data_IF_170829987357
#
_entry.id   IF_170829987357
#
_cell.length_a   1.000
_cell.length_b   1.000
_cell.length_c   1.000
_cell.angle_alpha   90.00
_cell.angle_beta   90.00
_cell.angle_gamma   90.00
#
_symmetry.space_group_name_H-M   'P 1'
#
loop_
_entity.id
_entity.type
_entity.pdbx_description
1 polymer ?
#
# COMPACT_ATOMS: atom_id res chain seq x y z
N UNK A 1 40.47 -20.07 20.01
CA UNK A 1 39.39 -19.74 20.49
C UNK A 1 38.79 -18.76 19.42
N UNK A 2 39.79 -17.89 18.77
CA UNK A 2 39.41 -16.82 18.09
C UNK A 2 38.35 -17.55 16.57
N UNK A 3 38.35 -18.44 16.00
CA UNK A 3 37.45 -18.95 15.38
C UNK A 3 35.75 -19.13 15.54
N UNK A 4 35.84 -19.32 16.64
CA UNK A 4 34.42 -19.83 18.00
C UNK A 4 33.89 -18.40 17.75
N UNK A 5 34.73 -17.09 18.10
CA UNK A 5 34.42 -15.83 18.26
C UNK A 5 34.02 -15.40 16.50
N UNK A 6 34.56 -15.46 15.55
CA UNK A 6 34.22 -15.28 14.25
C UNK A 6 33.24 -15.71 13.49
N UNK A 7 32.90 -16.80 14.00
CA UNK A 7 31.39 -17.77 13.55
C UNK A 7 30.13 -17.12 14.55
N UNK A 8 30.52 -17.20 15.78
CA UNK A 8 29.73 -16.53 16.49
C UNK A 8 28.42 -14.86 15.88
N UNK A 9 29.72 -13.95 16.04
CA UNK A 9 29.43 -12.59 14.73
C UNK A 9 28.96 -12.75 13.58
N UNK A 10 29.68 -13.75 12.62
CA UNK A 10 29.48 -14.00 11.49
C UNK A 10 27.48 -14.46 11.55
N UNK A 11 27.52 -15.56 12.31
CA UNK A 11 26.15 -16.02 12.37
C UNK A 11 24.96 -15.10 12.64
N UNK A 12 25.78 -13.87 13.73
CA UNK A 12 24.59 -12.68 14.30
C UNK A 12 24.47 -11.82 13.01
N UNK A 13 24.88 -11.43 12.60
CA UNK A 13 24.72 -10.65 11.76
C UNK A 13 24.02 -11.20 10.34
N UNK A 14 24.54 -12.39 9.55
CA UNK A 14 23.06 -13.15 9.13
C UNK A 14 21.98 -13.21 9.89
N UNK A 15 21.92 -13.46 11.04
CA UNK A 15 20.90 -13.85 11.51
C UNK A 15 19.84 -12.02 11.74
N UNK A 16 20.79 -11.00 12.00
CA UNK A 16 19.86 -9.94 11.69
C UNK A 16 19.51 -9.23 10.38
N UNK A 17 20.61 -9.56 9.40
CA UNK A 17 20.18 -9.83 8.12
C UNK A 17 18.60 -10.10 7.48
N UNK A 18 18.84 -11.50 7.92
CA UNK A 18 17.63 -12.28 7.59
C UNK A 18 15.99 -11.79 8.27
N UNK A 19 16.10 -11.36 9.72
CA UNK A 19 15.02 -10.65 10.05
C UNK A 19 14.53 -8.88 9.70
N UNK A 20 15.79 -8.74 9.33
CA UNK A 20 15.58 -7.31 8.91
C UNK A 20 15.12 -7.31 7.39
N UNK A 21 15.01 -8.15 6.46
CA UNK A 21 14.97 -8.44 4.86
C UNK A 21 13.49 -9.04 5.26
N UNK A 22 12.90 -9.72 6.37
CA UNK A 22 11.44 -10.76 6.39
C UNK A 22 10.79 -9.06 6.79
N UNK A 23 11.24 -8.10 7.93
CA UNK A 23 10.43 -6.89 8.13
C UNK A 23 9.95 -6.50 6.97
N UNK A 24 10.66 -5.64 6.37
CA UNK A 24 11.19 -4.76 5.30
C UNK A 24 10.05 -5.50 4.13
N UNK A 25 10.43 -6.96 3.54
CA UNK A 25 9.30 -7.69 2.89
C UNK A 25 7.90 -7.48 3.37
N UNK A 26 7.28 -7.99 4.67
CA UNK A 26 6.33 -8.08 5.39
C UNK A 26 5.26 -6.50 5.53
N UNK A 27 6.06 -5.54 5.66
CA UNK A 27 5.70 -4.17 5.46
C UNK A 27 5.17 -3.77 4.44
N UNK A 28 5.76 -3.89 3.41
CA UNK A 28 5.99 -4.02 1.91
C UNK A 28 4.67 -4.65 1.33
N UNK A 29 4.44 -5.89 1.54
CA UNK A 29 3.02 -6.52 1.72
C UNK A 29 1.99 -5.85 1.90
N UNK A 30 1.91 -5.79 3.14
CA UNK A 30 1.08 -5.06 4.06
C UNK A 30 0.61 -3.75 3.66
N UNK A 31 1.70 -2.73 3.30
CA UNK A 31 1.68 -1.36 2.72
C UNK A 31 1.01 -1.33 1.52
N UNK A 32 1.40 -2.14 0.47
CA UNK A 32 0.46 -2.78 -1.06
C UNK A 32 -0.95 -3.45 -0.44
N UNK A 33 -1.08 -4.14 0.32
CA UNK A 33 -2.30 -4.52 0.46
C UNK A 33 -3.53 -3.67 0.87
N UNK A 34 -3.11 -2.84 1.64
CA UNK A 34 -4.03 -1.45 2.35
C UNK A 34 -4.37 -0.54 1.03
N UNK A 35 -3.26 -0.42 0.02
CA UNK A 35 -3.40 0.47 -0.53
C UNK A 35 -4.23 -0.38 -2.15
N UNK A 36 -4.41 -1.32 -2.21
CA UNK A 36 -5.47 -1.97 -2.95
C UNK A 36 -6.82 -1.80 -2.58
N UNK A 37 -6.98 -2.30 -1.08
CA UNK A 37 -8.21 -2.10 -0.59
C UNK A 37 -8.44 -0.44 -0.37
N UNK A 38 -7.88 0.34 -0.34
CA UNK A 38 -8.19 2.06 -0.40
C UNK A 38 -8.72 2.31 -1.82
N UNK A 39 -8.06 1.67 -2.85
CA UNK A 39 -8.24 1.93 -3.77
C UNK A 39 -10.28 1.37 -4.44
N UNK A 40 -10.05 0.68 -3.98
CA UNK A 40 -11.41 -0.04 -3.66
C UNK A 40 -12.52 0.39 -3.09
N UNK A 41 -12.63 0.59 -2.27
CA UNK A 41 -13.60 1.76 -1.01
C UNK A 41 -13.82 2.96 -2.13
N UNK A 42 -12.26 3.84 -2.58
CA UNK A 42 -12.80 5.06 -3.26
C UNK A 42 -13.88 4.60 -4.16
N UNK A 43 -13.37 3.63 -4.98
CA UNK A 43 -14.22 3.52 -6.64
C UNK A 43 -15.84 3.30 -6.01
N UNK A 44 -16.02 1.98 -4.86
CA UNK A 44 -17.38 2.07 -4.38
C UNK A 44 -17.72 3.19 -3.50
N UNK A 45 -16.77 4.17 -3.24
CA UNK A 45 -17.77 5.73 -2.82
C UNK A 45 -17.67 6.59 -4.03
N UNK A 46 -17.43 6.02 -5.42
CA UNK A 46 -18.10 7.10 -6.26
C UNK A 46 -19.04 6.24 -6.61
N UNK A 47 -18.67 4.72 -7.14
CA UNK A 47 -20.32 4.11 -7.14
C UNK A 47 -21.43 4.98 -6.46
N UNK A 48 -21.80 4.35 -4.93
CA UNK A 48 -22.07 5.05 -4.32
C UNK A 48 -22.49 6.56 -4.16
N UNK A 49 -22.03 7.27 -4.91
CA UNK A 49 -22.19 8.91 -4.90
C UNK A 49 -23.72 8.95 -5.54
N UNK A 50 -23.87 10.15 -4.83
CA UNK A 50 -25.38 11.00 -5.65
C UNK A 50 -25.25 11.32 -6.60
N UNK A 51 -25.75 10.75 -7.48
CA UNK A 51 -26.07 11.66 -8.66
C UNK A 51 -25.86 12.95 -8.76
N UNK A 52 -24.83 13.73 -9.80
CA UNK A 52 -25.21 14.90 -9.85
C UNK A 52 -26.38 15.98 -10.62
N UNK A 53 -26.13 17.33 -9.53
CA UNK A 53 -28.02 18.10 -9.81
C UNK A 53 -27.09 18.84 -10.16
N UNK A 54 -28.26 20.01 -10.43
CA UNK A 54 -28.05 22.03 -10.65
C UNK A 54 -27.53 21.91 -11.68
N UNK A 55 -26.12 21.94 -11.72
CA UNK A 55 -24.69 22.53 -12.47
C UNK A 55 -24.88 21.92 -13.67
N UNK A 56 -25.05 20.59 -13.61
CA UNK A 56 -24.68 19.15 -14.41
C UNK A 56 -25.89 19.29 -15.07
N UNK A 57 -27.19 19.95 -14.85
CA UNK A 57 -27.96 19.60 -15.85
C UNK A 57 -28.01 21.07 -16.98
N UNK A 58 -27.25 21.82 -17.29
CA UNK A 58 -27.40 23.09 -17.81
C UNK A 58 -26.33 22.57 -19.24
N UNK A 59 -27.04 21.70 -19.70
CA UNK A 59 -26.88 22.20 -20.98
C UNK A 59 -27.27 23.65 -21.84
N UNK A 60 -26.74 24.15 -22.83
CA UNK A 60 -27.12 25.44 -23.45
C UNK A 60 -28.54 25.12 -24.28
N UNK A 61 -29.49 25.01 -23.75
CA UNK A 61 -30.58 25.21 -24.37
C UNK A 61 -29.84 25.86 -25.76
N UNK A 62 -30.98 24.87 -27.29
CA UNK A 62 -30.41 25.36 -28.19
C UNK A 62 -31.72 26.51 -28.24
N UNK A 63 -30.84 27.82 -28.84
CA UNK A 63 -31.80 28.61 -29.71
C UNK A 63 -32.25 28.25 -30.95
N UNK A 64 -34.04 28.40 -30.61
CA UNK A 64 -34.46 28.61 -31.48
C UNK A 64 -34.23 30.07 -32.60
#
# INVERSE_FOLDING_TARGET
>A
MKGQLRRKAERETFARRVVLLSQEMDAGLRAWQLRQQKLQEEQRKQENALKPKGASLKSPLPSQ
#
